data_IF_302611368257
#
_entry.id   IF_302611368257
#
_cell.length_a   1.000
_cell.length_b   1.000
_cell.length_c   1.000
_cell.angle_alpha   90.00
_cell.angle_beta   90.00
_cell.angle_gamma   90.00
#
_symmetry.space_group_name_H-M   'P 1'
#
loop_
_entity.id
_entity.type
_entity.pdbx_description
1 polymer ?
#
# COMPACT_ATOMS: atom_id res chain seq x y z
N UNK A 1 -49.99 -24.63 -0.33
CA UNK A 1 -49.59 -22.94 0.14
C UNK A 1 -48.27 -23.30 0.58
N UNK A 2 -47.36 -23.38 -0.51
CA UNK A 2 -45.87 -23.35 -0.13
C UNK A 2 -45.36 -21.64 0.06
N UNK A 3 -44.90 -21.23 0.75
CA UNK A 3 -44.34 -20.09 1.05
C UNK A 3 -42.74 -20.01 0.63
N UNK A 4 -43.10 -19.14 -0.27
CA UNK A 4 -41.53 -18.77 -1.24
C UNK A 4 -40.89 -18.13 -0.29
N UNK A 5 -39.33 -18.65 0.34
CA UNK A 5 -38.55 -17.98 1.09
C UNK A 5 -37.71 -17.25 0.21
N UNK A 6 -37.87 -15.77 0.22
CA UNK A 6 -37.23 -14.78 -0.44
C UNK A 6 -35.97 -14.57 0.33
N UNK A 7 -34.99 -15.12 0.23
CA UNK A 7 -33.28 -15.31 0.35
C UNK A 7 -33.08 -13.34 0.54
N UNK A 8 -32.93 -13.14 1.54
CA UNK A 8 -32.38 -11.78 1.24
C UNK A 8 -30.95 -11.87 0.60
N UNK A 9 -30.37 -10.57 0.60
CA UNK A 9 -29.35 -10.79 -0.13
C UNK A 9 -28.56 -10.42 1.11
N UNK A 10 -26.97 -11.28 1.26
CA UNK A 10 -26.60 -11.15 2.53
C UNK A 10 -25.58 -9.89 1.99
N UNK A 11 -26.06 -8.54 2.86
CA UNK A 11 -25.27 -7.34 2.76
C UNK A 11 -24.12 -7.47 3.21
N UNK A 12 -22.91 -8.25 2.62
CA UNK A 12 -21.56 -8.16 3.42
C UNK A 12 -21.23 -6.72 3.91
N UNK A 13 -20.62 -6.86 5.42
CA UNK A 13 -20.46 -5.41 5.82
C UNK A 13 -19.39 -4.75 4.88
N UNK A 14 -20.09 -3.65 4.27
CA UNK A 14 -19.23 -2.42 3.69
C UNK A 14 -17.63 -2.15 4.47
N UNK A 15 -16.54 -2.36 3.65
CA UNK A 15 -15.45 -2.22 4.69
C UNK A 15 -16.00 -0.74 5.15
N UNK A 16 -15.86 -0.58 5.72
CA UNK A 16 -15.64 1.07 6.68
C UNK A 16 -14.61 1.77 6.79
N UNK A 17 -13.39 1.12 6.48
CA UNK A 17 -11.99 1.42 6.12
C UNK A 17 -11.15 2.01 5.48
N UNK A 18 -10.18 2.37 5.48
CA UNK A 18 -9.41 2.57 4.40
C UNK A 18 -8.16 1.24 4.30
N UNK A 19 -8.30 1.27 2.63
CA UNK A 19 -7.05 0.10 2.25
C UNK A 19 -5.91 0.76 2.23
N UNK A 20 -5.01 -0.40 3.00
CA UNK A 20 -3.49 0.33 2.77
C UNK A 20 -2.49 -0.44 1.78
N UNK A 21 -1.93 -0.07 1.34
CA UNK A 21 -1.33 -0.97 0.37
C UNK A 21 0.19 -0.42 0.55
N UNK A 22 0.65 -1.94 0.96
CA UNK A 22 2.34 -2.32 1.56
C UNK A 22 3.33 -2.80 0.98
N UNK A 23 4.82 -2.52 0.55
CA UNK A 23 5.59 -3.86 0.24
C UNK A 23 6.39 -2.91 -0.28
N UNK A 24 7.59 -3.60 -1.74
CA UNK A 24 8.34 -2.89 -1.44
C UNK A 24 8.70 -2.24 -2.80
N UNK A 25 9.42 -0.93 -2.47
CA UNK A 25 9.40 -0.29 -4.01
C UNK A 25 9.44 -1.32 -5.30
N UNK A 26 9.19 -0.81 -6.26
CA UNK A 26 8.61 -1.70 -7.75
C UNK A 26 7.85 -2.40 -7.41
N UNK A 27 6.93 -2.84 -6.22
CA UNK A 27 5.40 -3.68 -6.01
C UNK A 27 4.54 -3.33 -6.85
N UNK A 28 4.50 -2.14 -7.14
CA UNK A 28 3.32 -1.52 -7.86
C UNK A 28 2.20 -0.71 -6.86
N UNK A 29 2.48 -0.11 -5.95
CA UNK A 29 1.56 0.18 -5.20
C UNK A 29 0.93 1.35 -5.21
N UNK A 30 1.50 2.60 -6.17
CA UNK A 30 1.11 3.76 -6.95
C UNK A 30 -0.18 3.11 -8.07
N UNK A 31 0.43 2.36 -8.97
CA UNK A 31 -0.05 2.19 -9.93
C UNK A 31 -1.82 0.93 -9.98
N UNK A 32 -1.09 -0.12 -8.95
CA UNK A 32 -2.60 -0.63 -8.15
C UNK A 32 -3.38 0.02 -7.54
N UNK A 33 -2.45 0.87 -6.60
CA UNK A 33 -3.55 1.65 -5.56
C UNK A 33 -4.55 2.82 -6.79
N UNK A 34 -3.87 3.60 -7.57
CA UNK A 34 -4.71 4.28 -8.15
C UNK A 34 -5.90 3.72 -8.77
N UNK A 35 -5.71 2.28 -9.34
CA UNK A 35 -6.46 1.74 -10.13
C UNK A 35 -8.03 1.16 -9.22
N UNK A 36 -7.48 0.83 -8.05
CA UNK A 36 -8.46 0.03 -7.09
C UNK A 36 -9.00 1.28 -6.56
N UNK A 37 -8.59 2.33 -6.21
CA UNK A 37 -9.50 3.88 -5.99
C UNK A 37 -10.19 3.60 -6.87
N UNK A 38 -9.82 4.14 -8.16
CA UNK A 38 -11.17 4.53 -9.26
C UNK A 38 -12.01 3.03 -9.11
N UNK A 39 -11.89 1.87 -9.53
CA UNK A 39 -12.90 1.12 -8.94
C UNK A 39 -13.62 0.89 -7.70
N UNK A 40 -13.10 1.28 -6.77
CA UNK A 40 -14.14 1.92 -5.49
C UNK A 40 -14.74 2.93 -5.92
N UNK A 41 -14.52 4.38 -6.59
CA UNK A 41 -14.93 5.33 -5.95
C UNK A 41 -14.25 6.11 -4.91
N UNK A 42 -13.15 5.77 -4.65
CA UNK A 42 -12.60 6.40 -3.46
C UNK A 42 -11.14 7.23 -3.95
N UNK A 43 -10.81 8.18 -3.43
CA UNK A 43 -9.41 8.83 -3.52
C UNK A 43 -8.73 7.91 -3.09
N UNK A 44 -7.17 8.31 -4.01
CA UNK A 44 -6.10 7.58 -3.82
C UNK A 44 -5.06 8.43 -3.02
N UNK A 45 -4.61 8.39 -1.92
CA UNK A 45 -3.31 8.93 -1.46
C UNK A 45 -2.12 8.04 -1.70
N UNK A 46 -1.13 8.69 -1.64
CA UNK A 46 0.45 8.56 -1.55
C UNK A 46 1.19 9.30 -0.36
N UNK A 47 1.71 8.20 0.86
CA UNK A 47 2.10 8.99 1.67
C UNK A 47 3.39 9.78 1.49
N UNK A 48 4.52 9.21 0.84
CA UNK A 48 5.57 9.94 0.37
C UNK A 48 5.31 10.89 -0.28
N UNK A 49 4.32 11.21 -1.42
CA UNK A 49 4.31 12.35 -1.74
C UNK A 49 3.25 13.72 -0.93
N UNK A 50 2.61 12.89 -0.01
CA UNK A 50 2.08 13.52 1.18
C UNK A 50 3.00 14.42 1.89
N UNK A 51 4.51 13.65 2.09
CA UNK A 51 5.45 13.41 3.21
C UNK A 51 5.91 15.15 2.44
N UNK A 52 6.27 14.88 1.16
CA UNK A 52 6.86 15.72 0.51
C UNK A 52 6.24 16.75 0.00
N UNK A 53 4.97 16.74 -0.08
CA UNK A 53 3.84 18.35 -0.14
C UNK A 53 4.13 19.05 1.39
N UNK A 54 3.89 18.47 2.41
CA UNK A 54 4.06 18.87 3.83
C UNK A 54 5.74 19.57 4.13
N UNK A 55 6.70 19.35 3.74
CA UNK A 55 8.04 19.23 3.57
C UNK A 55 8.30 20.84 2.57
N UNK A 56 8.09 20.51 1.70
CA UNK A 56 7.99 21.31 0.37
C UNK A 56 9.50 21.28 0.29
N UNK A 57 10.02 19.66 -0.15
CA UNK A 57 11.57 19.59 -0.10
C UNK A 57 11.07 17.64 -0.31
N UNK A 58 11.78 17.05 -0.92
CA UNK A 58 11.86 15.48 -1.36
C UNK A 58 12.18 14.56 0.15
N UNK A 59 12.14 13.84 0.22
CA UNK A 59 11.89 12.55 1.29
C UNK A 59 13.81 12.52 1.53
N UNK A 60 14.55 12.71 -0.03
CA UNK A 60 15.99 12.49 0.12
C UNK A 60 16.48 13.41 1.07
N UNK A 61 16.13 14.90 0.77
CA UNK A 61 16.62 15.82 1.78
C UNK A 61 15.74 15.87 2.81
N UNK A 62 14.99 15.35 3.29
CA UNK A 62 14.51 15.41 4.57
C UNK A 62 15.19 14.70 5.58
N UNK A 63 15.78 13.56 4.88
CA UNK A 63 16.84 12.21 5.56
C UNK A 63 17.97 12.77 5.66
N UNK A 64 18.56 13.65 5.00
CA UNK A 64 19.52 14.06 4.90
C UNK A 64 19.70 15.63 5.73
N UNK A 65 18.68 15.95 6.04
CA UNK A 65 18.50 17.20 7.00
C UNK A 65 18.71 16.81 8.64
N UNK A 66 17.63 16.23 8.66
CA UNK A 66 17.01 15.42 9.87
C UNK A 66 17.34 14.28 10.80
N UNK A 67 17.76 13.31 10.00
CA UNK A 67 18.04 12.07 9.80
C UNK A 67 16.81 10.66 9.95
N UNK A 68 17.22 10.19 10.06
CA UNK A 68 15.96 8.79 9.91
C UNK A 68 15.30 8.36 11.11
N UNK A 69 15.57 9.06 11.99
CA UNK A 69 14.34 8.75 13.37
C UNK A 69 13.73 10.22 13.07
N UNK A 70 13.73 11.06 13.27
CA UNK A 70 13.00 11.95 13.09
C UNK A 70 12.10 12.50 11.94
N UNK A 71 12.38 11.77 10.88
CA UNK A 71 11.79 11.19 9.56
C UNK A 71 10.51 10.37 10.12
N UNK A 72 10.88 9.28 10.85
CA UNK A 72 9.81 8.57 10.95
C UNK A 72 9.06 9.26 11.64
N UNK A 73 9.56 9.73 12.99
CA UNK A 73 7.86 10.52 13.66
C UNK A 73 7.33 11.19 12.81
N UNK A 74 7.58 11.60 11.62
CA UNK A 74 6.93 12.55 10.56
C UNK A 74 6.06 11.76 9.70
N UNK A 75 6.90 11.05 9.50
CA UNK A 75 6.05 10.04 8.20
C UNK A 75 4.51 9.36 9.20
N UNK A 76 4.47 9.09 10.60
CA UNK A 76 4.18 8.58 11.58
C UNK A 76 2.77 9.69 11.16
N UNK A 77 3.20 10.79 11.78
CA UNK A 77 2.02 11.80 11.90
C UNK A 77 1.22 12.14 10.37
N UNK A 78 1.79 12.28 9.25
CA UNK A 78 1.30 12.05 7.64
C UNK A 78 0.29 11.22 7.61
N UNK A 79 0.99 10.08 8.24
CA UNK A 79 0.50 8.45 7.86
C UNK A 79 -1.40 8.41 8.88
N UNK A 80 -1.14 8.93 9.54
CA UNK A 80 -2.18 9.13 10.89
C UNK A 80 -3.31 10.02 10.46
N UNK A 81 -2.41 10.97 10.18
CA UNK A 81 -3.61 12.31 9.19
C UNK A 81 -4.35 11.81 8.35
N UNK A 82 -3.56 11.32 7.13
CA UNK A 82 -4.16 10.19 5.72
C UNK A 82 -5.20 9.12 6.38
N UNK A 83 -5.33 8.56 7.31
CA UNK A 83 -5.92 7.49 8.04
C UNK A 83 -6.92 7.82 8.74
N UNK A 84 -6.71 9.09 9.40
CA UNK A 84 -7.88 9.49 9.98
C UNK A 84 -8.77 10.08 9.75
N UNK A 85 -8.82 10.12 8.04
CA UNK A 85 -9.56 11.62 7.26
C UNK A 85 -10.48 10.88 6.57
N UNK A 86 -11.11 11.11 5.34
CA UNK A 86 -11.56 10.18 4.56
C UNK A 86 -11.11 9.00 4.44
N UNK A 87 -12.47 8.17 4.04
CA UNK A 87 -12.24 6.53 3.57
C UNK A 87 -11.00 6.94 2.21
N UNK A 88 -9.85 6.12 2.06
CA UNK A 88 -9.35 6.01 0.91
C UNK A 88 -8.16 4.69 0.66
N UNK A 89 -7.47 4.52 -1.02
CA UNK A 89 -6.51 3.77 -0.79
C UNK A 89 -5.55 4.75 -0.67
N UNK A 90 -4.77 4.06 0.31
CA UNK A 90 -3.19 4.86 0.57
C UNK A 90 -2.21 3.88 0.60
N UNK A 91 -1.18 4.57 -0.27
CA UNK A 91 0.19 4.06 -0.36
C UNK A 91 1.13 4.31 0.56
N UNK A 92 1.58 3.52 1.33
CA UNK A 92 3.02 3.46 2.11
C UNK A 92 4.10 3.47 1.24
N UNK A 93 5.11 4.31 2.48
CA UNK A 93 6.60 4.22 1.98
C UNK A 93 6.79 3.05 2.49
N UNK A 94 7.91 1.85 1.73
CA UNK A 94 8.42 0.57 1.93
C UNK A 94 8.87 0.57 2.95
N UNK A 95 9.36 1.49 4.15
CA UNK A 95 9.77 1.21 5.50
C UNK A 95 8.62 1.60 6.38
N UNK A 96 7.50 2.49 6.11
CA UNK A 96 6.90 2.52 7.16
C UNK A 96 6.33 1.90 7.96
N UNK A 97 5.53 0.25 7.22
CA UNK A 97 5.09 -0.58 7.66
C UNK A 97 5.86 -1.55 8.52
N UNK A 98 6.99 -1.01 8.74
CA UNK A 98 8.43 -1.77 9.96
C UNK A 98 8.10 -1.39 11.47
N UNK A 99 7.45 0.52 11.56
CA UNK A 99 6.89 0.61 12.51
C UNK A 99 6.18 0.31 13.12
N UNK A 100 6.19 -0.40 14.24
CA UNK A 100 5.01 -1.10 14.93
C UNK A 100 3.84 -0.07 15.32
N UNK A 101 4.04 1.25 15.22
CA UNK A 101 3.09 2.63 16.18
C UNK A 101 2.34 2.35 14.68
N UNK A 102 2.77 2.41 13.72
CA UNK A 102 2.23 2.97 12.29
C UNK A 102 1.27 1.14 12.28
N UNK A 103 1.58 0.53 12.06
CA UNK A 103 1.00 -0.73 12.03
C UNK A 103 -0.35 -0.87 12.60
N UNK A 104 -0.05 -0.56 14.43
CA UNK A 104 -1.12 -0.50 15.11
C UNK A 104 -2.44 0.40 14.79
N UNK A 105 -1.73 1.65 14.54
CA UNK A 105 -3.01 2.63 13.94
C UNK A 105 -3.15 1.90 12.68
N UNK A 106 -3.06 1.14 11.83
CA UNK A 106 -3.26 0.64 10.10
C UNK A 106 -4.15 -0.30 10.81
N UNK A 107 -4.03 -1.21 11.98
CA UNK A 107 -4.96 -2.04 12.20
C UNK A 107 -6.14 -1.56 12.91
N UNK A 108 -5.66 -0.53 13.26
CA UNK A 108 -7.20 0.33 13.93
C UNK A 108 -8.02 1.07 12.94
N UNK A 109 -7.44 1.94 11.84
CA UNK A 109 -8.30 2.27 10.63
C UNK A 109 -8.18 1.74 9.80
N UNK A 110 -7.68 0.74 9.14
CA UNK A 110 -7.34 0.13 8.03
C UNK A 110 -7.60 -1.08 7.46
N UNK A 111 -6.96 -1.80 6.31
CA UNK A 111 -6.76 -2.92 6.27
C UNK A 111 -5.65 -3.12 5.17
N UNK A 112 -4.83 -3.63 5.67
CA UNK A 112 -3.04 -3.65 4.91
C UNK A 112 -3.46 -4.84 4.33
N UNK A 113 -2.81 -4.16 2.89
CA UNK A 113 -2.98 -5.40 1.92
C UNK A 113 -1.02 -5.43 1.12
N UNK A 114 -0.44 -6.17 2.05
CA UNK A 114 1.01 -6.83 1.02
C UNK A 114 1.12 -6.96 -0.19
N UNK A 115 1.73 -6.44 -1.23
CA UNK A 115 1.23 -6.73 -2.75
C UNK A 115 2.92 -7.13 -2.56
N UNK A 116 2.88 -8.42 -2.46
CA UNK A 116 4.61 -9.48 -2.85
C UNK A 116 4.83 -9.43 -3.34
N UNK A 117 6.15 -9.35 -4.49
CA UNK A 117 6.58 -9.89 -5.69
C UNK A 117 8.02 -9.93 -5.21
N UNK A 118 8.34 -11.16 -6.10
CA UNK A 118 9.92 -11.68 -6.20
C UNK A 118 11.00 -10.69 -6.47
N UNK A 119 12.19 -11.07 -6.04
CA UNK A 119 13.15 -10.57 -6.08
C UNK A 119 13.69 -9.60 -7.58
N UNK A 120 13.33 -10.38 -8.37
CA UNK A 120 13.58 -10.43 -9.81
C UNK A 120 12.50 -9.26 -10.93
N UNK A 121 11.34 -9.51 -10.39
CA UNK A 121 10.55 -8.57 -10.85
C UNK A 121 11.03 -7.17 -9.73
N UNK A 122 11.30 -7.01 -8.73
CA UNK A 122 11.30 -5.82 -8.07
C UNK A 122 12.88 -4.67 -8.47
N UNK A 123 14.07 -5.61 -9.34
CA UNK A 123 14.57 -5.25 -9.70
C UNK A 123 14.16 -4.57 -10.74
N UNK A 124 13.66 -5.54 -11.70
CA UNK A 124 13.50 -5.25 -13.77
C UNK A 124 12.76 -3.73 -13.46
N UNK A 125 11.94 -3.60 -12.32
CA UNK A 125 11.19 -2.29 -12.23
C UNK A 125 11.81 -1.22 -11.29
N UNK A 126 12.65 -1.34 -11.15
CA UNK A 126 13.43 -0.51 -9.71
C UNK A 126 14.99 0.07 -10.63
N UNK A 127 15.10 -0.57 -12.02
CA UNK A 127 16.09 -0.63 -12.89
C UNK A 127 16.18 1.12 -13.52
N UNK A 128 15.01 1.84 -13.78
CA UNK A 128 14.71 2.78 -14.39
C UNK A 128 15.63 3.47 -13.31
N UNK A 129 16.20 4.98 -14.20
CA UNK A 129 16.81 5.56 -13.54
C UNK A 129 15.51 6.62 -12.59
N UNK A 130 15.24 6.49 -11.52
CA UNK A 130 14.45 7.15 -10.24
C UNK A 130 14.94 7.33 -9.24
N UNK A 131 14.50 8.31 -9.03
CA UNK A 131 15.64 9.37 -7.78
C UNK A 131 15.09 8.33 -6.29
N UNK A 132 15.97 7.17 -6.29
CA UNK A 132 15.70 6.58 -4.92
C UNK A 132 16.88 6.16 -4.50
N UNK A 133 16.91 7.51 -3.62
CA UNK A 133 18.54 6.86 -2.25
C UNK A 133 18.99 6.13 -2.00
N UNK A 134 17.68 4.95 -1.56
CA UNK A 134 18.47 3.51 -1.00
C UNK A 134 18.96 2.66 -1.63
N UNK A 135 18.64 2.99 -3.22
CA UNK A 135 19.39 2.01 -4.14
C UNK A 135 20.85 2.78 -5.09
N UNK A 136 21.12 4.25 -4.56
CA UNK A 136 22.53 4.82 -4.92
C UNK A 136 23.60 4.20 -4.60
N UNK A 137 24.13 3.95 -4.96
CA UNK A 137 26.02 4.00 -5.19
C UNK A 137 26.14 2.32 -4.50
N UNK A 138 25.91 1.39 -5.38
CA UNK A 138 25.94 -0.21 -4.59
C UNK A 138 25.36 -1.55 -5.49
N UNK A 139 25.09 -2.18 -5.47
CA UNK A 139 24.53 -3.45 -6.20
C UNK A 139 23.20 -2.92 -5.68
N UNK A 140 21.96 -2.61 -6.91
CA UNK A 140 20.48 -2.67 -6.28
C UNK A 140 20.28 -3.65 -6.03
N UNK A 141 20.35 -5.21 -6.84
CA UNK A 141 20.14 -6.41 -6.57
C UNK A 141 20.23 -6.93 -4.95
N UNK A 142 21.71 -6.57 -4.47
CA UNK A 142 21.72 -6.55 -2.98
C UNK A 142 21.49 -6.34 -1.90
N UNK A 143 21.17 -4.68 -2.09
CA UNK A 143 20.09 -4.14 -1.50
C UNK A 143 19.07 -4.43 -1.56
N UNK A 144 18.09 -5.09 -2.40
CA UNK A 144 16.58 -5.34 -2.38
C UNK A 144 16.59 -6.03 -1.97
N UNK A 145 17.69 -7.59 -2.43
CA UNK A 145 17.33 -8.64 -1.61
C UNK A 145 17.65 -8.75 -0.07
N UNK A 146 18.86 -7.77 0.43
CA UNK A 146 18.58 -7.83 2.19
C UNK A 146 17.59 -6.85 2.37
N UNK A 147 16.74 -5.95 1.91
CA UNK A 147 15.97 -5.23 2.68
C UNK A 147 14.78 -6.04 2.13
N UNK A 148 14.52 -6.98 1.13
CA UNK A 148 13.00 -7.80 1.29
C UNK A 148 13.29 -8.67 2.20
N UNK A 149 14.11 -9.50 2.47
CA UNK A 149 14.82 -10.60 4.15
C UNK A 149 14.50 -9.81 5.34
N UNK A 150 14.41 -8.61 5.84
CA UNK A 150 14.55 -7.61 6.66
C UNK A 150 13.22 -7.49 6.98
N UNK A 151 12.36 -7.12 5.73
CA UNK A 151 10.27 -6.40 5.58
C UNK A 151 9.79 -7.27 5.26
N UNK A 152 10.02 -8.49 4.74
CA UNK A 152 9.28 -9.32 4.62
C UNK A 152 8.32 -10.41 5.34
N UNK A 153 9.01 -10.91 7.08
CA UNK A 153 8.32 -10.89 8.31
C UNK A 153 7.68 -10.16 8.52
N UNK A 154 7.23 -8.30 8.69
CA UNK A 154 7.08 -8.16 9.03
C UNK A 154 5.81 -7.14 8.13
N UNK A 155 6.12 -7.69 6.87
CA UNK A 155 4.97 -7.54 6.13
C UNK A 155 4.08 -8.74 5.97
N UNK A 156 4.52 -9.85 6.70
CA UNK A 156 3.33 -11.08 6.42
C UNK A 156 2.73 -11.14 7.24
N UNK A 157 2.63 -10.04 8.60
CA UNK A 157 1.86 -9.69 9.12
C UNK A 157 0.38 -8.51 8.72
N UNK A 158 0.59 -8.28 7.58
CA UNK A 158 -0.38 -7.61 6.88
C UNK A 158 -2.17 -8.48 6.72
N UNK A 159 -3.06 -7.97 6.56
CA UNK A 159 -4.60 -8.30 6.91
C UNK A 159 -4.50 -9.41 5.50
N UNK A 160 -4.14 -9.12 4.56
CA UNK A 160 -4.02 -9.86 2.95
C UNK A 160 -2.78 -9.71 2.31
N UNK A 161 -2.53 -10.82 1.64
CA UNK A 161 -0.91 -10.68 0.68
C UNK A 161 -1.70 -11.32 -0.54
N UNK A 162 -0.95 -10.48 -1.55
CA UNK A 162 -1.76 -10.66 -3.02
C UNK A 162 -0.27 -10.33 -3.77
N UNK A 163 -0.21 -11.13 -4.58
CA UNK A 163 0.89 -11.38 -5.62
C UNK A 163 0.63 -10.53 -6.59
N UNK A 164 1.86 -9.35 -6.64
CA UNK A 164 1.77 -8.28 -7.89
C UNK A 164 2.68 -8.42 -8.94
N UNK A 165 3.51 -9.25 -8.58
CA UNK A 165 4.85 -9.85 -9.69
C UNK A 165 4.44 -9.87 -11.19
N UNK A 166 3.56 -10.90 -11.45
CA UNK A 166 3.64 -10.95 -13.09
C UNK A 166 2.58 -11.38 -13.20
N UNK A 167 1.37 -10.73 -12.59
CA UNK A 167 0.23 -10.47 -13.15
C UNK A 167 -0.02 -8.47 -13.94
N UNK A 168 -1.25 -8.45 -14.53
CA UNK A 168 -1.58 -7.21 -15.29
C UNK A 168 -1.98 -7.02 -14.12
N UNK A 169 -1.91 -5.39 -13.82
CA UNK A 169 -2.24 -4.65 -12.45
C UNK A 169 -3.82 -4.78 -12.74
N UNK A 170 -4.37 -4.55 -13.88
CA UNK A 170 -6.25 -4.99 -13.42
C UNK A 170 -6.27 -6.79 -12.71
N UNK A 171 -5.39 -7.61 -12.94
CA UNK A 171 -5.81 -8.83 -12.33
C UNK A 171 -5.55 -8.72 -10.79
N UNK A 172 -4.57 -8.25 -10.64
CA UNK A 172 -4.02 -7.80 -9.30
C UNK A 172 -5.36 -6.82 -8.00
N UNK A 173 -5.37 -6.24 -8.73
CA UNK A 173 -6.90 -4.93 -8.24
C UNK A 173 -8.01 -6.02 -8.81
N UNK A 174 -8.29 -7.33 -9.24
CA UNK A 174 -9.40 -8.01 -8.92
C UNK A 174 -8.94 -8.97 -7.59
N UNK A 175 -8.13 -9.51 -7.35
CA UNK A 175 -7.69 -10.41 -6.41
C UNK A 175 -7.94 -9.48 -5.20
N UNK A 176 -7.40 -8.34 -5.21
CA UNK A 176 -7.40 -7.54 -3.73
C UNK A 176 -8.72 -6.82 -3.35
N UNK A 177 -10.19 -6.87 -4.53
CA UNK A 177 -11.11 -6.82 -4.57
C UNK A 177 -12.05 -8.03 -3.83
N UNK A 178 -11.49 -9.07 -4.60
CA UNK A 178 -12.22 -10.72 -3.87
C UNK A 178 -11.88 -10.55 -2.77
N UNK A 179 -10.27 -10.47 -2.44
CA UNK A 179 -9.97 -10.93 -1.08
C UNK A 179 -10.64 -9.72 0.07
N UNK A 180 -10.89 -8.49 -0.35
CA UNK A 180 -11.85 -7.95 0.80
C UNK A 180 -13.42 -7.84 0.58
N UNK A 181 -13.89 -8.68 -0.47
CA UNK A 181 -15.29 -9.04 -0.51
C UNK A 181 -16.55 -7.63 -1.15
N UNK A 182 -14.89 -6.97 -1.92
CA UNK A 182 -15.92 -5.37 -2.59
C UNK A 182 -15.89 -5.94 -3.48
N UNK A 183 -17.10 -4.87 -4.51
CA UNK A 183 -17.35 -4.85 -5.78
C UNK A 183 -16.82 -3.32 -6.10
N UNK A 184 -16.53 -3.32 -7.90
CA UNK A 184 -16.45 -2.43 -8.15
C UNK A 184 -17.84 -1.37 -8.55
N UNK A 185 -17.54 -0.26 -8.17
CA UNK A 185 -18.11 0.70 -8.39
C UNK A 185 -18.88 0.57 -9.88
N UNK A 186 -19.73 0.57 -10.28
CA UNK A 186 -20.54 0.19 -11.81
C UNK A 186 -20.42 -1.02 -12.51
N UNK A 187 -20.39 -1.91 -11.46
CA UNK A 187 -20.07 -3.52 -12.44
C UNK A 187 -21.46 -4.39 -12.43
N UNK A 188 -22.65 -3.43 -13.00
CA UNK A 188 -23.87 -4.07 -13.13
C UNK A 188 -24.05 -3.47 -14.55
N UNK A 189 -23.50 -4.52 -15.93
CA UNK A 189 -24.04 -4.68 -17.12
C UNK A 189 -23.52 -6.01 -17.50
#
# INVERSE_FOLDING_TARGET
MAASALSQPVTQPAIDRSIVLIGMMGAGKTAIGRRLAKALGWPFKDADAAIEAAAGTSIANIFAEIGEPAFRVKERQVIARLLRGERAVVALGGGAFMDPETRALICETGRSIWLRAELDVLVRRTARPNKRPLLAGGDPRATLAHLLEQRAPVYALADVVVDSGKAPVGAVVAQVLDALGLEPVGGAS
#
